data_IF_387729162592
#
_entry.id   IF_387729162592
#
_cell.length_a   1.000
_cell.length_b   1.000
_cell.length_c   1.000
_cell.angle_alpha   90.00
_cell.angle_beta   90.00
_cell.angle_gamma   90.00
#
_symmetry.space_group_name_H-M   'P 1'
#
loop_
_entity.id
_entity.type
_entity.pdbx_description
1 polymer ?
#
# COMPACT_ATOMS: atom_id res chain seq x y z
N UNK A 1 -32.15 -60.96 21.66
CA UNK A 1 -30.76 -61.22 21.51
C UNK A 1 -30.02 -60.20 20.70
N UNK A 2 -29.62 -59.07 21.71
CA UNK A 2 -29.13 -58.08 21.51
C UNK A 2 -27.40 -58.58 20.50
N UNK A 3 -27.29 -57.28 19.71
CA UNK A 3 -25.99 -56.86 19.65
C UNK A 3 -26.05 -55.23 19.77
N UNK A 4 -25.50 -54.08 20.30
CA UNK A 4 -25.42 -53.26 20.27
C UNK A 4 -23.58 -52.85 19.90
N UNK A 5 -23.77 -51.88 19.03
CA UNK A 5 -22.58 -51.65 18.99
C UNK A 5 -22.55 -50.18 19.15
N UNK A 6 -21.64 -49.22 19.71
CA UNK A 6 -21.82 -47.50 19.71
C UNK A 6 -21.29 -46.79 18.83
N UNK A 7 -21.97 -45.68 19.15
CA UNK A 7 -21.77 -44.62 18.77
C UNK A 7 -20.56 -43.54 19.21
N UNK A 8 -19.69 -43.44 18.49
CA UNK A 8 -18.52 -42.82 19.59
C UNK A 8 -18.48 -41.12 19.04
N UNK A 9 -19.04 -40.01 19.97
CA UNK A 9 -18.97 -38.52 20.02
C UNK A 9 -17.79 -38.12 19.57
N UNK A 10 -18.53 -37.00 18.66
CA UNK A 10 -17.10 -36.73 17.93
C UNK A 10 -16.55 -35.48 19.06
N UNK A 11 -15.38 -35.93 19.62
CA UNK A 11 -14.64 -34.79 20.23
C UNK A 11 -14.36 -33.88 19.46
N UNK A 12 -14.82 -32.55 20.44
CA UNK A 12 -14.68 -30.81 20.04
C UNK A 12 -13.16 -31.06 19.91
N UNK A 13 -13.00 -31.13 18.05
CA UNK A 13 -11.99 -30.16 17.77
C UNK A 13 -11.32 -29.14 17.52
N UNK A 14 -10.75 -28.54 19.06
CA UNK A 14 -10.07 -27.28 19.16
C UNK A 14 -9.33 -26.63 18.15
N UNK A 15 -9.81 -26.27 16.99
CA UNK A 15 -8.86 -26.27 15.41
C UNK A 15 -8.17 -25.12 16.08
N UNK A 16 -6.71 -24.94 16.25
CA UNK A 16 -5.47 -24.30 16.82
C UNK A 16 -5.57 -23.72 15.28
N UNK A 17 -5.59 -22.42 15.34
CA UNK A 17 -6.03 -21.57 14.10
C UNK A 17 -4.20 -20.89 14.14
N UNK A 18 -3.47 -21.72 13.12
CA UNK A 18 -2.24 -21.24 12.82
C UNK A 18 -2.44 -20.18 12.21
N UNK A 19 -1.68 -19.03 13.17
CA UNK A 19 -1.13 -17.81 12.93
C UNK A 19 -0.18 -17.62 11.80
N UNK A 20 -0.75 -17.51 10.57
CA UNK A 20 0.22 -17.72 9.41
C UNK A 20 1.07 -16.11 9.80
N UNK A 21 2.01 -15.72 10.41
CA UNK A 21 2.59 -14.71 10.51
C UNK A 21 2.95 -13.94 8.94
N UNK A 22 2.11 -13.03 8.82
CA UNK A 22 2.76 -12.14 7.46
C UNK A 22 3.46 -11.63 7.46
N UNK A 23 4.70 -12.18 7.08
CA UNK A 23 6.26 -11.18 6.94
C UNK A 23 6.42 -10.71 6.50
N UNK A 24 6.52 -9.49 7.64
CA UNK A 24 7.01 -8.22 6.97
C UNK A 24 7.97 -7.77 5.49
N UNK A 25 7.54 -7.85 4.99
CA UNK A 25 8.61 -8.12 3.51
C UNK A 25 9.69 -8.79 3.26
N UNK A 26 10.00 -9.81 3.87
CA UNK A 26 11.62 -9.96 3.13
C UNK A 26 11.27 -9.77 1.62
N UNK A 27 12.33 -9.16 1.57
CA UNK A 27 13.12 -8.36 0.11
C UNK A 27 13.49 -9.72 -1.43
N UNK A 28 13.00 -9.69 -2.33
CA UNK A 28 13.83 -11.22 -2.97
C UNK A 28 14.61 -10.60 -3.81
N UNK A 29 15.82 -10.32 -3.58
CA UNK A 29 16.63 -9.56 -4.50
C UNK A 29 16.65 -9.65 -6.36
N UNK A 30 16.33 -8.60 -7.17
CA UNK A 30 16.73 -9.23 -8.49
C UNK A 30 17.99 -8.77 -9.03
N UNK A 31 19.10 -9.51 -8.61
CA UNK A 31 20.62 -9.17 -9.00
C UNK A 31 20.83 -8.98 -10.29
N UNK A 32 20.10 -8.64 -11.21
CA UNK A 32 20.61 -8.05 -12.36
C UNK A 32 19.85 -7.28 -12.98
N UNK A 33 18.96 -6.31 -11.89
CA UNK A 33 18.01 -5.48 -12.37
C UNK A 33 17.83 -4.48 -11.37
N UNK A 34 18.44 -2.88 -12.05
CA UNK A 34 18.05 -1.91 -11.16
C UNK A 34 16.73 -1.03 -11.34
N UNK A 35 16.13 -0.35 -10.75
CA UNK A 35 15.24 0.62 -10.78
C UNK A 35 15.93 2.11 -10.97
N UNK A 36 15.83 3.03 -11.79
CA UNK A 36 16.31 4.33 -11.96
C UNK A 36 15.06 5.40 -11.84
N UNK A 37 15.66 6.56 -11.40
CA UNK A 37 14.55 7.43 -11.68
C UNK A 37 15.93 8.91 -12.05
N UNK A 38 15.08 9.23 -13.38
CA UNK A 38 15.83 10.11 -14.07
C UNK A 38 15.36 11.67 -13.60
N UNK A 39 17.14 12.58 -13.73
CA UNK A 39 16.44 14.07 -13.13
C UNK A 39 15.19 14.37 -14.74
N UNK A 40 14.13 15.38 -14.13
CA UNK A 40 13.30 15.81 -15.02
C UNK A 40 14.36 16.50 -16.25
N UNK A 41 13.69 16.39 -17.16
CA UNK A 41 13.92 17.37 -18.46
C UNK A 41 14.55 16.62 -19.36
N UNK A 42 15.41 15.51 -19.06
CA UNK A 42 16.35 14.48 -19.89
C UNK A 42 15.85 14.33 -20.99
N UNK A 43 16.02 14.57 -22.47
CA UNK A 43 16.28 14.09 -23.25
C UNK A 43 15.79 12.34 -23.79
N UNK A 44 15.12 11.97 -24.61
CA UNK A 44 15.62 10.31 -24.78
C UNK A 44 17.21 10.20 -25.34
N UNK A 45 17.67 11.08 -25.98
CA UNK A 45 18.86 10.66 -26.86
C UNK A 45 19.65 10.67 -25.12
N UNK A 46 19.69 11.66 -24.26
CA UNK A 46 20.66 11.85 -23.53
C UNK A 46 20.41 10.42 -22.31
N UNK A 47 19.09 10.04 -22.16
CA UNK A 47 19.21 9.12 -21.59
C UNK A 47 19.58 7.59 -22.00
N UNK A 48 19.43 7.95 -23.37
CA UNK A 48 20.03 6.69 -24.05
C UNK A 48 21.66 6.36 -24.21
N UNK A 49 22.36 7.85 -23.73
CA UNK A 49 23.76 7.61 -23.89
C UNK A 49 23.77 7.57 -22.54
N UNK A 50 23.34 7.90 -21.22
CA UNK A 50 23.37 7.66 -19.81
C UNK A 50 23.57 5.90 -19.99
N UNK A 51 21.91 5.33 -20.40
CA UNK A 51 21.64 3.35 -20.69
C UNK A 51 23.51 3.12 -21.48
N UNK A 52 24.01 3.58 -22.19
CA UNK A 52 25.05 3.22 -22.68
C UNK A 52 26.06 2.65 -21.99
N UNK A 53 26.32 4.63 -21.17
CA UNK A 53 27.58 4.22 -20.00
C UNK A 53 27.54 3.47 -19.13
N UNK A 54 26.22 3.11 -18.70
CA UNK A 54 26.14 1.87 -17.83
C UNK A 54 25.73 0.00 -17.90
N UNK A 55 26.03 0.11 -19.46
CA UNK A 55 25.88 -1.25 -20.00
C UNK A 55 24.63 -1.58 -20.18
N UNK A 56 23.32 -1.42 -19.74
CA UNK A 56 21.83 -1.53 -19.79
C UNK A 56 21.36 -2.00 -21.58
N UNK A 57 21.23 -3.42 -20.57
CA UNK A 57 20.59 -4.57 -21.80
C UNK A 57 19.30 -4.31 -22.46
N UNK A 58 18.47 -4.17 -21.59
CA UNK A 58 16.78 -4.30 -21.70
C UNK A 58 16.42 -2.60 -20.72
N UNK A 59 15.38 -2.01 -20.94
CA UNK A 59 14.86 -1.57 -20.00
C UNK A 59 13.40 -1.62 -20.22
N UNK A 60 12.67 -1.53 -19.14
CA UNK A 60 11.66 -1.38 -19.21
C UNK A 60 11.14 0.52 -19.02
N UNK A 61 10.17 1.12 -19.65
CA UNK A 61 9.33 2.62 -18.75
C UNK A 61 8.26 2.42 -17.99
N UNK A 62 8.29 3.26 -17.24
CA UNK A 62 6.93 3.05 -16.31
C UNK A 62 5.92 3.94 -17.32
N UNK A 63 5.13 2.64 -17.63
CA UNK A 63 3.55 3.35 -18.32
C UNK A 63 2.42 3.60 -17.37
N UNK A 64 1.86 5.28 -17.52
CA UNK A 64 1.21 5.84 -16.75
C UNK A 64 1.62 6.24 -15.47
N UNK A 65 3.12 6.17 -14.85
CA UNK A 65 3.16 6.80 -13.95
C UNK A 65 4.52 8.22 -14.71
N UNK A 66 5.70 7.87 -13.55
CA UNK A 66 6.89 8.70 -14.28
C UNK A 66 7.32 8.19 -15.25
N UNK A 67 7.99 9.29 -16.41
CA UNK A 67 8.53 9.01 -17.74
C UNK A 67 9.94 8.94 -17.46
N UNK A 68 10.08 9.57 -16.91
CA UNK A 68 11.41 9.50 -15.69
C UNK A 68 12.15 8.06 -15.29
N UNK A 69 11.21 7.42 -14.55
CA UNK A 69 11.24 6.20 -14.26
C UNK A 69 11.34 4.85 -14.81
N UNK A 70 12.53 4.52 -14.67
CA UNK A 70 12.58 2.97 -15.41
C UNK A 70 13.31 1.89 -14.62
N UNK A 71 12.96 0.47 -15.10
CA UNK A 71 13.42 -0.49 -14.63
C UNK A 71 14.50 -1.44 -15.64
N UNK A 72 16.01 -1.29 -15.53
CA UNK A 72 16.98 -1.87 -16.18
C UNK A 72 17.28 -3.23 -16.09
N UNK A 73 17.76 -3.86 -17.31
CA UNK A 73 18.57 -5.28 -17.15
C UNK A 73 19.99 -4.78 -17.28
N UNK A 74 20.76 -5.44 -16.79
CA UNK A 74 22.25 -5.15 -16.67
C UNK A 74 23.27 -6.46 -16.85
N UNK A 75 24.49 -6.37 -17.93
CA UNK A 75 25.13 -7.63 -17.47
C UNK A 75 25.43 -7.70 -16.16
N UNK A 76 26.28 -8.96 -15.87
CA UNK A 76 26.59 -9.03 -14.85
C UNK A 76 28.42 -8.31 -14.58
N UNK A 77 28.89 -8.17 -15.43
CA UNK A 77 30.16 -7.38 -15.60
C UNK A 77 29.88 -6.06 -16.74
N UNK A 78 30.16 -5.27 -16.50
CA UNK A 78 30.47 -3.87 -17.94
C UNK A 78 31.81 -3.25 -17.40
N UNK A 79 32.61 -3.32 -18.31
CA UNK A 79 33.80 -2.42 -17.89
C UNK A 79 34.60 -3.07 -17.13
N UNK A 80 34.48 -4.10 -16.66
CA UNK A 80 35.37 -4.45 -15.63
C UNK A 80 34.53 -4.76 -13.88
N UNK A 81 33.41 -3.65 -14.09
CA UNK A 81 32.83 -3.00 -12.70
C UNK A 81 31.58 -3.72 -12.56
N UNK A 82 30.93 -4.73 -10.97
CA UNK A 82 29.73 -5.21 -10.97
C UNK A 82 28.70 -4.68 -10.72
N UNK A 83 28.01 -4.73 -10.71
CA UNK A 83 26.23 -4.45 -10.85
C UNK A 83 26.08 -3.56 -9.75
N UNK A 84 26.99 -3.77 -8.33
CA UNK A 84 27.08 -2.78 -7.02
C UNK A 84 27.56 -1.53 -7.07
N UNK A 85 28.76 -1.85 -7.74
CA UNK A 85 29.74 -0.79 -8.01
C UNK A 85 29.15 0.33 -8.84
N UNK A 86 28.20 -0.03 -10.15
CA UNK A 86 27.46 0.64 -10.73
C UNK A 86 26.69 1.50 -10.43
N UNK A 87 25.69 0.96 -9.68
CA UNK A 87 24.55 1.51 -8.68
C UNK A 87 25.14 2.14 -7.53
N UNK A 88 26.32 2.03 -7.20
CA UNK A 88 26.90 3.13 -5.78
C UNK A 88 27.11 4.09 -7.17
N UNK A 89 27.65 4.31 -8.30
CA UNK A 89 28.19 5.09 -9.03
C UNK A 89 27.09 5.78 -9.65
N UNK A 90 25.82 5.40 -10.17
CA UNK A 90 24.49 5.78 -10.75
C UNK A 90 23.82 6.95 -9.26
N UNK A 91 23.76 6.13 -8.23
CA UNK A 91 23.72 7.17 -7.02
C UNK A 91 24.26 8.49 -6.51
N UNK A 92 25.35 8.46 -7.58
CA UNK A 92 26.28 9.62 -7.01
C UNK A 92 26.16 10.49 -8.97
N UNK A 93 25.51 10.26 -9.86
CA UNK A 93 25.39 10.58 -10.73
C UNK A 93 23.90 11.83 -10.95
N UNK A 94 24.55 12.99 -11.14
CA UNK A 94 23.82 14.39 -11.06
C UNK A 94 22.27 13.75 -11.68
N UNK A 95 22.11 13.33 -13.44
CA UNK A 95 21.58 12.80 -14.10
C UNK A 95 20.34 12.07 -13.28
N UNK A 96 20.96 11.36 -12.41
CA UNK A 96 19.74 10.25 -11.46
C UNK A 96 19.25 11.25 -10.24
N UNK A 97 17.35 11.25 -10.35
CA UNK A 97 17.42 11.11 -8.51
C UNK A 97 17.40 10.28 -7.56
N UNK A 98 17.60 9.34 -7.87
CA UNK A 98 17.45 7.41 -7.32
C UNK A 98 17.58 6.48 -8.12
N UNK A 99 18.41 5.49 -7.81
CA UNK A 99 18.68 4.34 -7.86
C UNK A 99 18.97 3.08 -6.86
N UNK A 100 18.13 2.56 -7.30
CA UNK A 100 17.90 0.93 -6.49
C UNK A 100 18.39 -0.36 -6.93
N UNK A 101 18.86 -1.32 -6.52
CA UNK A 101 18.19 -2.75 -6.74
C UNK A 101 17.32 -3.17 -6.75
N UNK A 102 16.54 -3.72 -7.78
CA UNK A 102 15.32 -3.69 -8.11
C UNK A 102 14.52 -5.31 -6.86
N UNK A 103 13.55 -5.26 -6.38
CA UNK A 103 13.45 -6.29 -5.49
C UNK A 103 11.87 -6.84 -5.69
N UNK A 104 11.38 -7.72 -5.03
CA UNK A 104 9.96 -8.41 -5.01
C UNK A 104 9.61 -8.09 -3.37
N UNK A 105 8.31 -7.69 -3.48
CA UNK A 105 7.68 -7.96 -1.62
C UNK A 105 6.66 -8.64 -1.74
N UNK A 106 6.61 -9.28 -0.97
CA UNK A 106 5.48 -10.30 -0.87
C UNK A 106 3.86 -9.76 0.24
N UNK A 107 3.00 -9.39 0.21
CA UNK A 107 1.79 -9.32 0.83
C UNK A 107 0.81 -10.19 1.08
N UNK A 108 0.83 -11.39 2.31
CA UNK A 108 0.24 -12.07 2.32
C UNK A 108 -1.27 -11.81 2.29
N UNK A 109 -2.17 -12.54 1.73
CA UNK A 109 -3.76 -12.77 1.94
C UNK A 109 -4.41 -13.24 2.65
N UNK A 110 -5.07 -12.81 3.61
CA UNK A 110 -5.71 -13.50 4.59
C UNK A 110 -7.42 -13.74 4.21
N UNK A 111 -7.41 -13.77 2.70
CA UNK A 111 -8.80 -14.07 2.42
C UNK A 111 -8.66 -15.66 1.62
N UNK A 112 -9.94 -16.21 1.78
CA UNK A 112 -9.93 -17.41 1.19
C UNK A 112 -10.12 -17.64 -0.03
N UNK A 113 -9.96 -18.49 -1.05
CA UNK A 113 -9.77 -18.49 -2.23
C UNK A 113 -11.45 -18.36 -2.86
N UNK A 114 -12.26 -17.07 -3.76
CA UNK A 114 -12.72 -17.34 -4.11
C UNK A 114 -14.21 -15.71 -3.90
N UNK A 115 -13.39 -15.33 -2.91
CA UNK A 115 -13.82 -13.70 -2.71
C UNK A 115 -13.98 -12.89 -3.97
N UNK A 116 -13.19 -12.92 -5.05
CA UNK A 116 -12.73 -12.28 -6.15
C UNK A 116 -13.31 -13.25 -6.75
N UNK A 117 -14.88 -12.30 -7.35
CA UNK A 117 -15.11 -13.02 -8.52
C UNK A 117 -14.99 -12.68 -9.80
N UNK A 118 -15.65 -13.13 -11.31
CA UNK A 118 -15.35 -12.39 -12.45
C UNK A 118 -16.02 -11.35 -12.47
N UNK A 119 -14.96 -10.09 -12.47
CA UNK A 119 -15.80 -8.69 -12.48
C UNK A 119 -15.99 -8.56 -13.75
N UNK A 120 -17.17 -7.76 -14.27
CA UNK A 120 -17.45 -6.89 -16.10
C UNK A 120 -17.61 -5.86 -15.19
N UNK A 121 -17.46 -4.88 -16.36
CA UNK A 121 -16.94 -3.54 -16.74
C UNK A 121 -18.41 -2.96 -16.74
N UNK A 122 -19.79 -3.73 -16.66
CA UNK A 122 -20.78 -3.19 -17.09
C UNK A 122 -21.09 -3.23 -15.09
N UNK A 123 -20.61 -3.83 -14.28
CA UNK A 123 -20.88 -4.27 -13.02
C UNK A 123 -20.14 -2.74 -12.10
N UNK A 124 -18.91 -2.21 -12.62
CA UNK A 124 -18.37 -1.00 -11.74
C UNK A 124 -18.93 0.04 -12.37
N UNK A 125 -19.92 0.40 -13.30
CA UNK A 125 -20.55 1.73 -14.07
C UNK A 125 -21.07 2.45 -12.91
N UNK A 126 -21.82 1.55 -11.96
CA UNK A 126 -22.40 2.42 -10.87
C UNK A 126 -21.80 2.60 -9.77
N UNK A 127 -20.49 2.29 -10.07
CA UNK A 127 -19.81 2.20 -8.45
C UNK A 127 -18.64 3.63 -9.08
N UNK A 128 -18.88 4.16 -9.92
CA UNK A 128 -18.09 5.40 -10.36
C UNK A 128 -19.05 6.66 -10.39
N UNK A 129 -18.07 7.72 -9.93
CA UNK A 129 -18.59 9.30 -9.48
C UNK A 129 -18.72 9.64 -10.50
N UNK A 130 -19.52 10.53 -10.41
CA UNK A 130 -20.20 11.40 -12.29
C UNK A 130 -19.57 12.82 -11.89
N UNK A 131 -18.72 13.16 -10.62
CA UNK A 131 -18.51 14.61 -10.32
C UNK A 131 -17.11 13.71 -9.64
N UNK A 132 -15.99 14.81 -10.02
CA UNK A 132 -15.22 15.11 -9.27
C UNK A 132 -15.48 14.85 -7.31
N UNK A 133 -14.81 14.33 -6.73
CA UNK A 133 -14.29 14.22 -4.94
C UNK A 133 -14.21 15.69 -5.00
N UNK A 134 -13.99 15.61 -3.36
CA UNK A 134 -13.25 17.31 -2.76
C UNK A 134 -12.28 16.29 -2.25
N UNK A 135 -12.43 14.57 -1.53
CA UNK A 135 -10.88 14.30 -1.44
C UNK A 135 -11.02 13.20 -2.01
N UNK A 136 -10.00 12.52 -2.64
CA UNK A 136 -9.07 11.38 -3.12
C UNK A 136 -8.03 10.69 -2.22
N UNK A 137 -8.58 9.40 -2.21
CA UNK A 137 -7.69 8.15 -1.59
C UNK A 137 -6.84 7.49 -2.41
N UNK A 138 -5.90 7.42 -2.72
CA UNK A 138 -4.89 6.68 -3.23
C UNK A 138 -4.82 5.15 -2.79
N UNK A 139 -5.00 3.59 -3.31
CA UNK A 139 -4.78 2.77 -2.74
C UNK A 139 -3.82 2.26 -3.76
N UNK A 140 -2.37 1.68 -2.99
CA UNK A 140 -1.35 1.07 -3.74
C UNK A 140 -1.14 -0.32 -3.21
N UNK A 141 -2.05 -1.13 -4.01
CA UNK A 141 -2.16 -2.46 -3.31
C UNK A 141 -2.13 -3.60 -4.90
N UNK A 142 -3.27 -4.78 -4.09
CA UNK A 142 -3.10 -5.86 -5.10
C UNK A 142 -4.51 -5.01 -6.50
N UNK A 143 -5.05 -4.26 -6.56
CA UNK A 143 -6.34 -4.00 -6.78
C UNK A 143 -7.69 -3.47 -6.04
N UNK A 144 -8.28 -3.09 -6.63
CA UNK A 144 -10.19 -3.60 -6.35
C UNK A 144 -10.89 -4.25 -6.64
N UNK A 145 -11.76 -4.96 -6.18
CA UNK A 145 -13.20 -5.49 -6.57
C UNK A 145 -14.71 -4.64 -6.02
N UNK A 146 -14.46 -3.36 -6.67
CA UNK A 146 -15.64 -2.55 -7.03
C UNK A 146 -17.43 -3.03 -6.48
N UNK A 147 -17.32 -4.34 -7.19
CA UNK A 147 -18.68 -4.96 -6.79
C UNK A 147 -18.43 -5.51 -5.26
N UNK A 148 -17.58 -5.45 -4.32
CA UNK A 148 -17.60 -6.21 -3.27
C UNK A 148 -19.25 -5.61 -2.26
N UNK A 149 -19.83 -6.27 -2.06
CA UNK A 149 -21.57 -6.07 -1.50
C UNK A 149 -21.24 -4.66 -0.51
N UNK A 150 -19.90 -4.81 0.33
CA UNK A 150 -19.91 -3.69 1.20
C UNK A 150 -19.99 -2.72 0.57
N UNK A 151 -19.51 -2.13 -0.45
CA UNK A 151 -19.52 -0.97 -1.23
C UNK A 151 -21.21 -0.63 -1.41
N UNK A 152 -21.87 0.37 -0.54
CA UNK A 152 -23.01 0.64 -0.77
C UNK A 152 -23.43 1.75 -1.76
N UNK A 153 -22.47 2.81 -1.92
CA UNK A 153 -22.62 4.19 -2.65
C UNK A 153 -21.23 4.21 -4.12
N UNK A 154 -21.73 5.14 -4.48
CA UNK A 154 -20.65 5.30 -5.66
C UNK A 154 -19.20 6.40 -5.41
N UNK A 155 -18.09 5.48 -5.55
CA UNK A 155 -16.70 5.97 -4.64
C UNK A 155 -15.75 5.73 -5.71
N UNK A 156 -15.54 4.93 -6.78
CA UNK A 156 -14.58 4.92 -7.68
C UNK A 156 -14.46 6.40 -8.52
N UNK A 157 -13.17 6.60 -8.49
CA UNK A 157 -12.64 7.31 -9.40
C UNK A 157 -13.19 7.21 -10.80
N UNK A 158 -13.63 8.64 -11.96
CA UNK A 158 -13.96 8.76 -12.70
C UNK A 158 -12.82 9.13 -14.03
N UNK A 159 -12.08 8.30 -14.02
CA UNK A 159 -10.84 8.88 -15.37
C UNK A 159 -11.06 9.69 -16.56
N UNK A 160 -12.61 9.66 -17.16
CA UNK A 160 -12.78 10.30 -17.85
C UNK A 160 -13.06 11.95 -17.53
N UNK A 161 -13.11 12.12 -16.12
CA UNK A 161 -13.29 13.31 -15.58
C UNK A 161 -11.93 14.21 -15.47
N UNK A 162 -10.54 13.37 -16.31
CA UNK A 162 -9.49 13.75 -16.15
C UNK A 162 -9.10 14.66 -16.88
N UNK A 163 -8.36 16.01 -16.74
CA UNK A 163 -7.29 16.72 -18.04
C UNK A 163 -6.37 15.56 -18.99
N UNK A 164 -5.49 14.70 -18.08
CA UNK A 164 -4.83 13.83 -18.78
C UNK A 164 -5.44 12.37 -18.17
N UNK A 165 -5.24 11.75 -19.16
CA UNK A 165 -5.78 10.15 -18.64
C UNK A 165 -4.75 9.23 -19.15
N UNK A 166 -4.81 7.97 -18.93
CA UNK A 166 -3.02 6.98 -19.18
C UNK A 166 -3.91 6.60 -19.90
N UNK A 167 -4.10 6.40 -21.56
CA UNK A 167 -4.38 5.51 -22.69
C UNK A 167 -6.26 5.21 -21.89
N UNK A 168 -7.02 4.38 -22.23
CA UNK A 168 -7.69 4.10 -22.09
C UNK A 168 -8.42 3.56 -20.55
N UNK A 169 -7.77 4.43 -19.37
CA UNK A 169 -7.65 4.25 -18.06
C UNK A 169 -8.88 4.57 -17.55
N UNK A 170 -9.71 3.92 -16.64
CA UNK A 170 -11.49 3.74 -16.60
C UNK A 170 -11.72 3.87 -14.70
N UNK A 171 -10.87 3.61 -13.90
CA UNK A 171 -10.89 4.29 -12.27
C UNK A 171 -9.67 4.33 -11.86
N UNK A 172 -8.80 3.68 -12.70
CA UNK A 172 -7.37 3.40 -12.25
C UNK A 172 -6.45 2.42 -13.25
N UNK A 173 -4.94 2.18 -12.39
CA UNK A 173 -4.04 1.48 -13.60
C UNK A 173 -3.69 0.31 -13.40
N UNK A 174 -3.75 -0.67 -13.89
CA UNK A 174 -2.97 -2.19 -13.70
C UNK A 174 -1.26 -1.77 -13.84
N UNK A 175 -0.42 -1.68 -12.79
CA UNK A 175 1.05 -1.70 -13.25
C UNK A 175 1.74 -3.62 -13.13
N UNK A 176 1.02 -4.12 -12.78
CA UNK A 176 1.67 -5.93 -13.11
C UNK A 176 1.23 -6.14 -14.96
N UNK A 177 0.08 -5.70 -15.46
CA UNK A 177 -0.24 -6.51 -16.44
C UNK A 177 -0.31 -4.95 -17.46
N UNK A 178 -0.01 -3.68 -17.31
CA UNK A 178 0.37 -2.68 -17.85
C UNK A 178 -1.11 -2.32 -18.54
N UNK A 179 -2.55 -2.20 -17.87
CA UNK A 179 -3.43 -2.34 -18.75
C UNK A 179 -4.58 -1.45 -17.70
N UNK A 180 -6.06 -0.64 -17.93
CA UNK A 180 -6.97 -0.64 -17.18
C UNK A 180 -7.65 -1.31 -16.29
N UNK A 181 -7.63 -2.63 -16.18
CA UNK A 181 -8.25 -3.71 -14.95
C UNK A 181 -7.85 -3.80 -14.17
N UNK A 182 -8.11 -2.52 -13.35
CA UNK A 182 -6.68 -2.62 -11.29
C UNK A 182 -7.70 -3.62 -10.75
N UNK A 183 -8.26 -4.47 -11.27
CA UNK A 183 -9.58 -5.59 -10.24
C UNK A 183 -8.49 -6.36 -9.76
N UNK A 184 -8.90 -6.74 -8.39
CA UNK A 184 -7.96 -7.14 -6.91
C UNK A 184 -8.26 -8.83 -7.50
N UNK A 185 -7.24 -9.51 -7.71
CA UNK A 185 -7.57 -10.90 -7.78
C UNK A 185 -6.95 -11.79 -7.15
N UNK A 186 -6.47 -10.92 -5.54
CA UNK A 186 -6.17 -11.30 -4.47
C UNK A 186 -6.64 -11.21 -3.28
N UNK A 187 -7.35 -10.18 -3.00
CA UNK A 187 -8.32 -10.12 -1.89
C UNK A 187 -7.59 -9.13 -0.73
N UNK A 188 -6.76 -8.65 -0.85
CA UNK A 188 -6.05 -7.30 -0.14
C UNK A 188 -6.25 -6.42 -0.05
N UNK A 189 -6.06 -5.78 -1.54
CA UNK A 189 -6.39 -5.03 -1.74
C UNK A 189 -8.44 -3.94 -1.80
N UNK A 190 -8.99 -4.79 -1.66
CA UNK A 190 -10.01 -4.99 -1.80
C UNK A 190 -10.85 -4.94 -0.53
N UNK A 191 -9.95 -5.60 0.64
CA UNK A 191 -10.45 -5.25 2.25
C UNK A 191 -9.38 -3.97 2.49
N UNK A 192 -8.49 -3.37 1.98
CA UNK A 192 -7.80 -2.33 2.99
C UNK A 192 -8.98 -1.36 2.10
N UNK A 193 -9.47 -0.99 0.88
CA UNK A 193 -10.16 -0.16 -0.09
C UNK A 193 -11.65 0.40 1.01
N UNK A 194 -12.20 -0.87 1.26
CA UNK A 194 -13.55 -1.37 2.17
C UNK A 194 -13.15 -0.48 3.62
N UNK A 195 -12.04 -1.14 3.86
CA UNK A 195 -11.43 -0.21 5.57
C UNK A 195 -11.68 0.98 5.52
N UNK A 196 -10.96 1.61 4.34
CA UNK A 196 -11.11 3.05 3.91
C UNK A 196 -12.25 3.87 3.60
N UNK A 197 -13.15 3.24 3.37
CA UNK A 197 -14.66 3.40 2.57
C UNK A 197 -15.27 3.44 3.65
N UNK A 198 -15.42 2.84 5.13
CA UNK A 198 -16.40 2.17 5.72
C UNK A 198 -16.18 3.37 6.93
N UNK A 199 -15.10 4.26 6.72
CA UNK A 199 -14.92 5.60 7.11
C UNK A 199 -15.41 6.52 6.88
N UNK A 200 -16.21 6.81 5.76
CA UNK A 200 -16.18 7.53 5.49
C UNK A 200 -17.90 7.78 4.98
N UNK A 201 -18.37 5.95 4.64
CA UNK A 201 -19.83 5.63 4.70
C UNK A 201 -20.87 6.35 5.32
N UNK A 202 -22.02 7.26 4.94
CA UNK A 202 -22.83 7.55 5.44
C UNK A 202 -22.44 8.98 6.44
N UNK A 203 -21.07 9.43 6.28
CA UNK A 203 -20.79 10.56 6.97
C UNK A 203 -20.94 12.05 6.32
N UNK A 204 -21.56 11.55 4.82
CA UNK A 204 -21.39 12.85 3.95
C UNK A 204 -20.21 13.36 3.18
N UNK A 205 -19.21 13.06 3.61
CA UNK A 205 -18.15 13.21 2.82
C UNK A 205 -18.24 13.37 1.78
N UNK A 206 -17.82 13.83 0.19
CA UNK A 206 -17.89 13.58 -0.81
C UNK A 206 -16.37 13.20 -1.25
N UNK A 207 -15.97 11.74 -1.02
CA UNK A 207 -14.42 11.09 -1.60
C UNK A 207 -14.65 10.68 -2.83
N UNK A 208 -13.97 10.28 -3.27
CA UNK A 208 -13.53 8.73 -4.12
C UNK A 208 -11.94 8.24 -4.14
N UNK A 209 -12.19 6.97 -4.40
CA UNK A 209 -10.86 6.00 -4.27
C UNK A 209 -10.11 5.97 -5.56
N UNK A 210 -8.87 5.88 -5.88
CA UNK A 210 -8.27 5.47 -6.90
C UNK A 210 -7.25 4.06 -6.43
N UNK A 211 -7.45 2.93 -7.18
CA UNK A 211 -6.55 1.87 -7.02
C UNK A 211 -5.65 1.61 -8.00
N UNK A 212 -4.37 1.89 -7.21
CA UNK A 212 -3.18 1.36 -8.17
C UNK A 212 -2.68 0.02 -8.05
N UNK A 213 -2.92 -0.88 -8.97
CA UNK A 213 -2.44 -2.18 -8.72
C UNK A 213 -0.91 -2.04 -9.35
N UNK A 214 -0.29 -2.81 -8.26
CA UNK A 214 1.13 -2.73 -8.09
C UNK A 214 1.46 -4.58 -7.59
N UNK A 215 0.42 -5.16 -6.92
CA UNK A 215 0.62 -6.64 -6.53
C UNK A 215 -0.43 -7.67 -7.49
N UNK A 216 0.38 -8.66 -7.64
CA UNK A 216 -0.15 -9.61 -8.22
C UNK A 216 -1.29 -10.24 -7.88
N UNK A 217 -1.81 -11.70 -7.84
CA UNK A 217 -2.66 -12.43 -7.83
C UNK A 217 -1.84 -13.18 -6.50
N UNK A 218 -0.92 -13.35 -6.62
CA UNK A 218 0.08 -13.84 -5.29
C UNK A 218 0.53 -13.08 -4.45
N UNK A 219 -0.21 -11.69 -4.37
CA UNK A 219 0.14 -10.93 -3.46
C UNK A 219 1.94 -10.00 -3.82
N UNK A 220 2.63 -10.35 -4.91
CA UNK A 220 3.91 -10.43 -5.28
C UNK A 220 3.98 -8.86 -6.29
N UNK A 221 4.49 -8.05 -5.78
CA UNK A 221 4.67 -6.64 -6.34
C UNK A 221 6.65 -6.46 -6.31
N UNK A 222 6.56 -5.78 -7.86
CA UNK A 222 8.45 -5.44 -7.61
C UNK A 222 8.66 -3.83 -7.28
N UNK A 223 9.75 -2.93 -6.86
CA UNK A 223 10.02 -1.98 -6.53
C UNK A 223 9.84 -0.96 -7.65
N UNK A 224 9.82 -1.32 -8.64
CA UNK A 224 9.41 -0.73 -10.12
C UNK A 224 7.82 -0.34 -10.50
N UNK A 225 6.91 -1.78 -10.16
CA UNK A 225 5.66 -1.43 -10.04
C UNK A 225 5.34 -0.53 -9.18
N UNK A 226 5.49 -0.64 -7.74
CA UNK A 226 5.41 0.22 -6.36
C UNK A 226 5.70 1.87 -7.34
N UNK A 227 6.70 1.91 -7.28
CA UNK A 227 8.04 3.22 -8.02
C UNK A 227 6.30 3.53 -9.08
N UNK A 228 5.91 2.74 -9.87
CA UNK A 228 5.17 3.55 -10.90
C UNK A 228 4.05 3.56 -10.53
N UNK A 229 2.90 2.68 -9.97
CA UNK A 229 1.97 3.00 -9.17
C UNK A 229 2.25 4.48 -8.26
N UNK A 230 3.08 4.63 -7.33
CA UNK A 230 3.17 5.84 -6.47
C UNK A 230 3.50 6.90 -7.05
N UNK A 231 3.91 6.93 -8.39
CA UNK A 231 4.09 7.81 -9.65
C UNK A 231 3.14 8.55 -9.90
N UNK A 232 2.09 7.61 -10.46
CA UNK A 232 0.67 7.79 -10.59
C UNK A 232 -0.45 8.45 -9.85
N UNK A 233 -0.22 7.76 -8.52
CA UNK A 233 -0.89 8.61 -7.79
C UNK A 233 -0.39 9.91 -7.41
N UNK A 234 0.79 10.39 -7.81
CA UNK A 234 0.82 11.27 -7.52
C UNK A 234 1.01 12.10 -8.81
N UNK A 235 0.77 11.97 -9.44
CA UNK A 235 0.16 12.38 -10.77
C UNK A 235 -1.31 12.96 -11.07
N UNK A 236 -2.05 12.02 -9.98
CA UNK A 236 -3.41 11.82 -9.92
C UNK A 236 -3.46 13.35 -9.13
N UNK A 237 -2.86 13.64 -8.09
CA UNK A 237 -3.27 14.71 -7.35
C UNK A 237 -3.59 14.54 -6.20
N UNK A 238 -3.68 13.24 -6.21
CA UNK A 238 -4.40 12.65 -4.74
C UNK A 238 -4.23 13.41 -3.34
N UNK A 239 -5.11 13.33 -2.37
CA UNK A 239 -4.84 13.93 -0.95
C UNK A 239 -3.96 13.15 0.26
N UNK A 240 -4.09 11.78 -0.20
CA UNK A 240 -4.11 10.89 0.93
C UNK A 240 -3.63 9.25 -0.28
N UNK A 241 -2.40 8.79 0.18
CA UNK A 241 -2.10 7.44 -0.37
C UNK A 241 -2.07 5.99 1.19
N UNK A 242 -2.81 5.50 0.64
CA UNK A 242 -2.48 4.20 1.36
C UNK A 242 -1.45 2.91 0.54
N UNK A 243 -0.58 2.98 1.85
CA UNK A 243 0.29 1.55 1.51
C UNK A 243 0.59 0.82 2.47
N UNK A 244 -0.33 -0.37 2.40
CA UNK A 244 -0.37 -1.16 3.21
C UNK A 244 0.13 -2.68 2.86
N UNK A 245 1.47 -2.08 2.76
CA UNK A 245 2.35 -2.45 2.49
C UNK A 245 3.85 -2.16 2.77
N UNK A 246 5.36 -3.35 3.07
CA UNK A 246 6.26 -2.93 3.35
C UNK A 246 7.08 -3.86 3.23
N UNK A 247 8.77 -3.30 3.38
CA UNK A 247 10.39 -3.82 3.53
C UNK A 247 10.93 -3.59 4.84
N UNK A 248 11.54 -4.73 4.70
CA UNK A 248 12.85 -4.22 5.71
C UNK A 248 13.87 -3.94 5.10
N UNK A 249 15.32 -3.68 5.78
CA UNK A 249 16.56 -3.56 5.47
C UNK A 249 17.10 -2.18 4.56
N UNK A 250 16.59 -2.01 3.53
CA UNK A 250 17.17 -0.97 2.52
C UNK A 250 16.45 -0.29 2.25
N UNK A 251 16.36 1.20 2.60
CA UNK A 251 15.64 2.30 1.69
C UNK A 251 15.51 2.59 0.16
N UNK A 252 14.24 2.88 -0.16
CA UNK A 252 14.83 2.98 -1.89
C UNK A 252 14.87 4.32 -2.17
N UNK A 253 15.69 4.71 -2.89
CA UNK A 253 16.28 6.02 -2.58
C UNK A 253 14.82 6.88 -3.98
N UNK A 254 15.02 5.93 -5.08
CA UNK A 254 13.82 6.39 -5.95
C UNK A 254 11.90 6.31 -5.07
N UNK A 255 12.01 5.29 -3.71
CA UNK A 255 10.45 5.82 -3.17
C UNK A 255 10.68 6.83 -2.53
N UNK A 256 11.82 7.15 -1.59
CA UNK A 256 12.37 8.14 -0.89
C UNK A 256 12.07 9.43 -1.58
N UNK A 257 12.29 10.00 -3.05
CA UNK A 257 12.21 10.99 -3.86
C UNK A 257 11.06 11.39 -3.94
N UNK A 258 10.04 10.58 -4.08
CA UNK A 258 8.75 10.34 -4.65
C UNK A 258 7.83 11.50 -3.32
N UNK A 259 8.34 10.36 -2.69
CA UNK A 259 7.84 11.06 -1.09
C UNK A 259 8.03 12.07 -0.91
N UNK A 260 9.20 12.67 -0.94
CA UNK A 260 9.87 14.06 -0.55
C UNK A 260 9.47 15.02 -1.46
N UNK A 261 9.30 14.90 -2.69
CA UNK A 261 8.67 15.63 -3.61
C UNK A 261 7.35 16.02 -3.57
N UNK A 262 6.66 15.40 -2.67
CA UNK A 262 5.23 15.31 -2.29
C UNK A 262 4.72 15.66 -0.68
N UNK A 263 6.30 15.91 0.03
CA UNK A 263 6.08 16.47 1.01
C UNK A 263 4.61 17.32 1.88
N UNK A 264 4.62 17.87 1.08
CA UNK A 264 3.66 19.34 1.01
C UNK A 264 2.17 19.39 0.51
N UNK A 265 2.09 18.56 -0.19
CA UNK A 265 0.72 17.96 -1.43
C UNK A 265 -0.08 16.81 -0.75
N UNK A 266 0.69 15.69 -0.22
CA UNK A 266 0.22 14.37 -0.48
C UNK A 266 0.17 13.42 1.38
N UNK A 267 -0.83 13.02 1.67
CA UNK A 267 -0.13 12.66 3.32
C UNK A 267 0.03 11.28 2.59
N UNK A 268 0.94 10.21 3.32
CA UNK A 268 1.21 8.67 2.69
C UNK A 268 1.08 8.39 4.18
N UNK A 269 -0.09 7.15 4.53
CA UNK A 269 -0.78 6.44 5.29
C UNK A 269 -0.04 5.21 5.17
N UNK A 270 0.43 4.75 5.97
CA UNK A 270 1.55 3.62 5.75
C UNK A 270 1.48 2.52 7.18
N UNK A 271 1.87 1.28 7.13
CA UNK A 271 1.75 0.38 7.56
C UNK A 271 2.86 -0.03 8.18
N UNK A 272 2.94 -0.12 9.62
CA UNK A 272 4.25 -0.33 10.64
C UNK A 272 5.29 -1.96 10.24
N UNK A 273 4.06 -2.51 10.00
CA UNK A 273 4.70 -4.03 9.50
C UNK A 273 4.12 -4.68 10.71
N UNK A 274 3.94 -6.19 10.39
CA UNK A 274 3.51 -7.70 10.92
C UNK A 274 4.70 -8.69 11.19
N UNK A 275 5.62 -8.09 11.77
CA UNK A 275 6.80 -8.77 12.20
C UNK A 275 7.04 -8.91 14.07
N UNK A 276 6.60 -7.94 14.47
CA UNK A 276 6.72 -7.68 16.24
C UNK A 276 8.29 -7.15 16.55
N UNK A 277 8.47 -6.65 15.29
CA UNK A 277 9.94 -5.58 15.29
C UNK A 277 10.03 -4.52 15.89
N UNK A 278 10.77 -3.57 16.03
CA UNK A 278 11.12 -2.27 16.18
C UNK A 278 11.85 -1.77 15.32
N UNK A 279 11.08 -0.58 15.02
CA UNK A 279 11.20 -0.08 13.33
C UNK A 279 12.38 0.97 13.69
N UNK A 280 12.95 1.43 14.88
CA UNK A 280 13.68 2.39 15.55
C UNK A 280 14.85 1.40 15.41
N UNK A 281 15.19 0.00 15.71
CA UNK A 281 16.35 -0.93 15.01
C UNK A 281 16.08 -1.25 13.89
N UNK A 282 15.06 -2.14 13.19
CA UNK A 282 15.28 -2.58 12.31
C UNK A 282 14.06 -1.71 11.52
N UNK A 283 14.46 -0.73 10.29
CA UNK A 283 13.15 0.07 9.64
C UNK A 283 12.50 -0.79 8.77
N UNK A 284 11.39 -0.62 9.14
CA UNK A 284 10.88 -0.78 7.83
C UNK A 284 10.21 0.07 6.99
N UNK A 285 10.03 0.17 5.64
CA UNK A 285 9.77 1.13 4.15
C UNK A 285 8.34 0.77 3.93
N UNK A 286 8.01 1.69 3.65
CA UNK A 286 7.59 2.63 3.56
C UNK A 286 7.18 4.13 5.16
N UNK A 287 6.90 3.26 6.02
CA UNK A 287 6.99 3.75 7.42
C UNK A 287 8.12 4.33 8.12
N UNK A 288 9.03 3.98 8.15
CA UNK A 288 10.20 4.75 8.43
C UNK A 288 10.84 5.37 7.78
N UNK A 289 9.93 5.99 6.35
CA UNK A 289 10.73 7.35 6.12
C UNK A 289 10.47 8.22 7.06
N UNK A 290 11.10 9.32 7.01
CA UNK A 290 11.48 10.32 8.12
C UNK A 290 10.35 11.71 7.61
N UNK A 291 10.35 11.64 6.57
CA UNK A 291 9.51 13.49 5.40
C UNK A 291 7.97 13.20 6.43
N UNK A 292 7.42 14.38 6.81
CA UNK A 292 6.73 15.61 7.25
C UNK A 292 4.85 14.52 7.10
N UNK A 293 5.06 14.01 5.95
CA UNK A 293 3.71 13.47 4.89
C UNK A 293 3.69 11.74 5.38
N UNK A 294 4.86 11.52 6.18
CA UNK A 294 4.66 9.56 6.42
C UNK A 294 3.97 10.00 7.73
N UNK A 295 2.77 8.83 7.72
CA UNK A 295 1.99 8.91 9.25
C UNK A 295 2.20 7.18 9.23
N UNK A 296 2.58 7.04 10.15
CA UNK A 296 3.06 5.30 9.82
C UNK A 296 1.90 4.86 11.64
N UNK A 297 1.27 3.70 11.17
CA UNK A 297 0.18 3.10 11.71
C UNK A 297 0.80 1.85 12.43
N UNK A 298 0.55 1.59 13.55
CA UNK A 298 0.49 0.07 14.28
C UNK A 298 -1.03 -0.31 14.35
N UNK A 299 -0.91 -1.71 14.61
CA UNK A 299 -2.31 -2.18 15.15
C UNK A 299 -2.31 -2.46 16.30
N UNK A 300 -3.13 -2.12 17.24
CA UNK A 300 -3.39 -2.61 18.82
C UNK A 300 -4.67 -3.85 18.87
N UNK A 301 -4.77 -4.23 20.25
CA UNK A 301 -5.88 -5.22 20.37
C UNK A 301 -7.24 -4.25 20.30
N UNK A 302 -8.56 -5.16 20.54
CA UNK A 302 -9.74 -4.45 20.85
C UNK A 302 -10.12 -3.81 21.89
N UNK A 303 -9.35 -3.81 22.91
CA UNK A 303 -9.68 -3.20 24.70
C UNK A 303 -9.45 -1.81 24.59
N UNK A 304 -10.05 -1.48 25.10
CA UNK A 304 -10.21 0.29 25.33
C UNK A 304 -10.36 1.13 26.55
N UNK A 305 -9.30 1.29 27.20
CA UNK A 305 -7.57 1.76 25.97
C UNK A 305 -7.03 0.12 26.18
N UNK A 306 -6.62 0.13 25.00
CA UNK A 306 -5.19 -0.83 24.13
C UNK A 306 -4.58 -1.26 25.78
N UNK A 307 -4.47 -2.44 25.49
CA UNK A 307 -3.08 -2.64 26.63
C UNK A 307 -1.82 -2.72 25.68
N UNK A 308 -1.46 -2.86 24.92
CA UNK A 308 -0.31 -2.96 23.92
C UNK A 308 -0.28 -2.58 22.91
N UNK A 309 0.49 -2.90 21.69
CA UNK A 309 1.20 -3.12 20.53
C UNK A 309 0.34 -4.80 20.44
N UNK A 310 -0.21 -4.99 19.26
CA UNK A 310 -0.45 -6.27 19.02
C UNK A 310 1.19 -7.11 18.70
N UNK A 311 1.40 -8.20 19.39
CA UNK A 311 2.62 -8.90 19.17
C UNK A 311 3.47 -9.31 18.13
N UNK A 312 1.98 -9.32 16.79
CA UNK A 312 2.52 -9.09 15.60
C UNK A 312 3.10 -8.05 14.81
N UNK A 313 2.21 -7.09 15.41
CA UNK A 313 2.85 -5.37 14.72
C UNK A 313 3.71 -5.02 15.27
N UNK A 314 4.59 -3.92 14.51
CA UNK A 314 5.88 -3.34 14.40
C UNK A 314 5.35 -2.41 15.28
N UNK A 315 6.40 -1.58 16.19
CA UNK A 315 6.25 -0.71 16.72
C UNK A 315 7.85 -0.14 16.83
N UNK A 316 7.89 1.37 17.58
CA UNK A 316 8.99 2.23 17.22
C UNK A 316 8.69 3.77 17.86
N UNK A 317 9.24 4.09 18.81
CA UNK A 317 9.35 5.23 19.59
C UNK A 317 9.59 6.54 18.59
N UNK A 318 10.54 6.31 18.10
CA UNK A 318 10.30 7.35 16.63
C UNK A 318 9.89 7.28 15.30
N UNK A 319 9.45 5.96 14.90
CA UNK A 319 9.60 5.66 13.84
C UNK A 319 7.91 5.24 13.67
N UNK A 320 6.89 5.03 14.91
CA UNK A 320 5.36 4.99 14.40
C UNK A 320 4.95 5.66 15.58
N UNK A 321 3.67 6.90 14.22
CA UNK A 321 3.28 7.50 14.93
C UNK A 321 1.97 7.13 15.99
N UNK A 322 1.30 6.12 15.26
CA UNK A 322 -0.22 6.42 15.74
C UNK A 322 -0.69 4.41 15.92
N UNK A 323 -1.50 4.10 17.03
CA UNK A 323 -2.18 2.82 16.85
C UNK A 323 -3.92 2.72 16.42
N UNK A 324 -3.88 1.75 15.51
CA UNK A 324 -5.27 1.87 15.43
C UNK A 324 -5.96 0.52 15.76
N UNK A 325 -6.87 0.23 15.80
CA UNK A 325 -7.23 -1.03 16.05
C UNK A 325 -7.39 -2.24 14.83
N UNK A 326 -6.17 -3.23 15.02
CA UNK A 326 -6.38 -3.88 13.95
C UNK A 326 -5.99 -5.91 14.55
N UNK A 327 -6.82 -5.85 15.37
CA UNK A 327 -6.74 -7.43 15.65
C UNK A 327 -8.32 -7.60 14.95
N UNK A 328 -8.64 -8.92 14.78
CA UNK A 328 -10.14 -9.77 14.57
C UNK A 328 -11.30 -8.84 14.17
N UNK A 329 -10.71 -7.62 12.70
CA UNK A 329 -11.63 -6.90 12.28
C UNK A 329 -12.41 -7.63 11.40
N UNK A 330 -13.31 -7.69 11.52
CA UNK A 330 -14.64 -9.29 10.81
C UNK A 330 -14.71 -8.14 9.62
N UNK A 331 -14.25 -9.22 8.16
CA UNK A 331 -14.27 -8.98 6.64
C UNK A 331 -15.29 -10.00 6.69
N UNK A 332 -16.54 -9.94 5.21
CA UNK A 332 -17.24 -11.03 4.84
C UNK A 332 -16.73 -11.21 3.74
N UNK A 333 -16.81 -12.44 3.43
CA UNK A 333 -16.90 -12.59 2.02
C UNK A 333 -18.15 -12.95 0.70
N UNK A 334 -19.07 -12.77 1.38
CA UNK A 334 -20.51 -12.68 0.66
C UNK A 334 -21.52 -12.25 1.46
N UNK A 335 -22.71 -11.75 1.14
CA UNK A 335 -23.77 -11.49 2.00
C UNK A 335 -24.29 -12.81 2.44
N UNK A 336 -24.50 -12.49 3.89
CA UNK A 336 -24.90 -13.77 4.40
C UNK A 336 -24.03 -14.32 5.39
N UNK A 337 -22.75 -14.15 5.20
CA UNK A 337 -21.77 -15.49 5.66
C UNK A 337 -21.33 -15.38 6.65
N UNK A 338 -20.56 -16.06 7.62
CA UNK A 338 -19.93 -16.35 8.61
C UNK A 338 -18.32 -14.70 8.21
N UNK A 339 -18.31 -13.41 9.40
CA UNK A 339 -17.36 -13.00 8.76
C UNK A 339 -15.42 -14.00 8.80
N UNK A 340 -15.27 -13.75 8.22
CA UNK A 340 -13.60 -13.96 8.69
C UNK A 340 -12.77 -13.01 9.00
N UNK A 341 -11.95 -13.02 10.14
CA UNK A 341 -11.29 -12.18 11.11
C UNK A 341 -10.15 -11.99 11.20
N UNK A 342 -9.82 -10.75 10.36
CA UNK A 342 -8.58 -10.43 9.52
C UNK A 342 -7.63 -9.27 10.72
N UNK A 343 -6.18 -9.53 10.53
CA UNK A 343 -5.63 -8.83 11.63
C UNK A 343 -4.62 -8.36 10.74
N UNK A 344 -4.22 -7.07 11.17
CA UNK A 344 -2.41 -6.85 10.93
C UNK A 344 -2.88 -4.77 10.72
N UNK A 345 -1.91 -4.61 10.61
CA UNK A 345 -1.05 -3.10 10.54
C UNK A 345 -1.59 -2.53 9.12
N UNK A 346 -2.08 -3.40 7.90
CA UNK A 346 -2.50 -2.89 6.72
C UNK A 346 -3.61 -2.27 7.06
N UNK A 347 -4.85 -3.00 7.74
CA UNK A 347 -5.74 -2.78 8.08
C UNK A 347 -6.36 -1.17 8.90
N UNK A 348 -5.23 -1.62 9.79
CA UNK A 348 -5.33 -0.47 10.93
C UNK A 348 -4.23 1.13 9.59
N UNK A 349 -3.87 1.24 8.66
CA UNK A 349 -3.33 2.09 7.81
C UNK A 349 -4.89 2.41 7.18
N UNK A 350 -5.25 1.37 6.78
CA UNK A 350 -6.29 1.79 5.69
C UNK A 350 -7.58 2.53 6.31
N UNK A 351 -8.01 2.09 7.76
CA UNK A 351 -9.01 2.65 8.60
C UNK A 351 -8.54 4.36 8.73
N UNK A 352 -6.87 4.59 9.03
CA UNK A 352 -6.73 5.75 9.04
C UNK A 352 -6.46 6.44 8.19
N UNK A 353 -6.67 5.79 6.86
CA UNK A 353 -6.17 6.74 5.21
C UNK A 353 -7.94 7.45 5.56
N UNK A 354 -8.78 6.46 5.51
CA UNK A 354 -10.07 6.97 5.46
C UNK A 354 -10.73 8.11 6.24
N UNK A 355 -10.37 7.41 8.06
CA UNK A 355 -10.49 8.48 8.36
C UNK A 355 -9.45 10.22 8.35
N UNK A 356 -8.56 10.21 7.78
CA UNK A 356 -7.67 11.52 7.27
C UNK A 356 -8.48 11.79 6.28
N UNK A 357 -9.09 11.16 5.24
CA UNK A 357 -10.20 11.89 4.41
C UNK A 357 -11.23 12.24 5.07
N UNK A 358 -11.67 11.98 6.14
CA UNK A 358 -13.40 12.60 7.06
C UNK A 358 -12.31 13.73 7.38
N UNK A 359 -11.13 13.87 7.84
CA UNK A 359 -10.99 15.00 8.22
C UNK A 359 -10.62 16.05 7.34
N UNK A 360 -9.92 16.12 6.39
CA UNK A 360 -9.62 16.66 5.34
C UNK A 360 -10.67 17.82 4.56
N UNK A 361 -10.00 18.90 4.19
CA UNK A 361 -11.21 19.89 3.73
C UNK A 361 -10.34 20.36 2.49
N UNK A 362 -11.21 20.80 1.13
CA UNK A 362 -10.59 21.43 0.27
C UNK A 362 -9.33 22.31 0.28
N UNK A 363 -8.35 22.38 0.20
CA UNK A 363 -6.75 23.35 -0.03
C UNK A 363 -6.36 22.54 1.48
N UNK A 364 -6.36 21.72 2.53
CA UNK A 364 -5.71 22.41 3.39
C UNK A 364 -4.57 21.14 2.75
N UNK A 365 -3.62 22.01 3.47
CA UNK A 365 -2.05 21.17 3.78
C UNK A 365 -2.00 19.90 4.42
N UNK A 366 -1.01 19.14 4.12
CA UNK A 366 -0.23 17.73 4.72
C UNK A 366 -0.40 17.71 5.93
N UNK A 367 0.54 19.28 6.47
CA UNK A 367 1.13 19.74 7.64
C UNK A 367 -0.48 19.61 8.53
N UNK A 368 -1.34 20.48 8.29
CA UNK A 368 -2.57 20.41 8.47
C UNK A 368 -3.61 19.34 8.98
N UNK A 369 -3.79 18.65 7.91
CA UNK A 369 -4.41 17.26 7.81
C UNK A 369 -4.06 15.88 8.90
N UNK A 370 -2.41 15.85 9.08
CA UNK A 370 -1.61 15.78 10.08
C UNK A 370 -1.56 16.07 11.21
N UNK A 371 -1.83 17.26 11.69
CA UNK A 371 -2.14 17.63 13.00
C UNK A 371 -3.53 17.62 13.56
N UNK A 372 -4.98 17.51 12.65
CA UNK A 372 -5.98 17.02 12.77
C UNK A 372 -6.49 15.83 13.42
N UNK A 373 -5.53 15.14 12.33
CA UNK A 373 -5.78 13.46 12.93
C UNK A 373 -4.82 13.07 14.20
N UNK A 374 -4.35 13.81 14.62
CA UNK A 374 -3.13 13.54 15.95
C UNK A 374 -4.42 14.29 16.91
N UNK A 375 -4.98 15.48 16.32
CA UNK A 375 -6.20 15.91 17.66
C UNK A 375 -7.29 14.82 18.51
N UNK A 376 -7.41 13.72 17.60
CA UNK A 376 -8.66 13.10 17.59
C UNK A 376 -8.08 11.70 18.91
N UNK A 377 -6.40 11.93 18.91
CA UNK A 377 -5.86 10.73 19.65
C UNK A 377 -6.19 10.67 20.97
N UNK A 378 -6.47 9.10 21.29
CA UNK A 378 -6.34 9.02 22.71
C UNK A 378 -5.00 8.43 23.31
N UNK A 379 -4.73 9.18 24.55
CA UNK A 379 -3.80 8.49 25.18
C UNK A 379 -4.04 7.49 25.88
N UNK A 380 -2.78 6.28 25.60
CA UNK A 380 -2.65 5.60 26.76
C UNK A 380 -0.99 5.16 26.91
N UNK A 381 -1.24 5.17 28.20
CA UNK A 381 0.52 4.73 29.03
C UNK A 381 0.85 3.63 28.65
N UNK A 382 -0.14 2.45 28.01
CA UNK A 382 0.83 1.23 27.62
C UNK A 382 1.05 1.28 26.35
N UNK A 383 0.89 2.32 25.19
CA UNK A 383 1.76 2.73 23.50
C UNK A 383 2.64 3.25 24.14
N UNK A 384 3.50 3.05 25.20
CA UNK A 384 4.83 3.67 25.02
C UNK A 384 6.13 3.71 24.61
N UNK A 385 5.76 2.42 23.81
CA UNK A 385 6.60 2.00 22.40
C UNK A 385 6.70 2.84 21.33
N UNK A 386 5.39 3.58 21.39
CA UNK A 386 5.44 4.27 19.99
C UNK A 386 5.24 5.63 20.12
N UNK A 387 5.39 5.92 19.28
CA UNK A 387 5.90 8.33 19.69
C UNK A 387 5.14 8.77 20.21
N UNK A 388 3.97 8.75 20.00
CA UNK A 388 2.70 9.59 20.50
C UNK A 388 2.06 8.78 21.48
N UNK A 389 2.40 7.42 22.02
CA UNK A 389 1.68 6.86 23.26
C UNK A 389 0.00 7.02 22.77
N UNK A 390 -0.24 6.96 21.69
CA UNK A 390 -1.82 7.14 21.56
C UNK A 390 -2.48 5.96 20.18
N UNK A 391 -3.88 6.24 20.25
CA UNK A 391 -4.54 5.47 19.40
C UNK A 391 -5.52 6.08 18.84
N UNK A 392 -6.33 6.28 17.61
CA UNK A 392 -7.63 6.52 17.10
C UNK A 392 -8.66 5.51 17.31
N UNK A 393 -9.79 5.33 17.75
CA UNK A 393 -10.57 4.76 18.29
C UNK A 393 -11.57 4.43 16.85
N UNK A 394 -11.37 4.05 15.95
CA UNK A 394 -12.23 3.71 14.76
C UNK A 394 -12.79 2.46 14.23
#
# INVERSE_FOLDING_TARGET
>A
MSCESETIEASTVHESFTNQKSSGGTTIPKDETVVIRFTEGLSATAKAIIRAKYGVIAFENCSCGDKNLESWDLETIYEGATIEERVTSMEQDPEMEGADFNFDINISSQVPNGVVGTIHYQDVLPKIKTQKAAVTIGVLDTGIDPTYFGFQQAFLHNSALDEETCSDEFFGWNFVENNNLSFDDNGHGTMVSYLAYEQLENTGTNFEIIPAKAFDAAGKGSLFQIGCGLSYLIQKKVNIINMSFGWTETPSTVIESYIKETERDILMVTSAGNTGADNDLTPHFPSSYTTANVLSVTAVDGEIPPNLVLSLSNYGFVSVDIAVKGIGIPFYSAPETAPISITGSSYSSAKTAGFAALKYQQGMSVDMLYHRILQDKIQSSSLNQIKYASYLDL
#
